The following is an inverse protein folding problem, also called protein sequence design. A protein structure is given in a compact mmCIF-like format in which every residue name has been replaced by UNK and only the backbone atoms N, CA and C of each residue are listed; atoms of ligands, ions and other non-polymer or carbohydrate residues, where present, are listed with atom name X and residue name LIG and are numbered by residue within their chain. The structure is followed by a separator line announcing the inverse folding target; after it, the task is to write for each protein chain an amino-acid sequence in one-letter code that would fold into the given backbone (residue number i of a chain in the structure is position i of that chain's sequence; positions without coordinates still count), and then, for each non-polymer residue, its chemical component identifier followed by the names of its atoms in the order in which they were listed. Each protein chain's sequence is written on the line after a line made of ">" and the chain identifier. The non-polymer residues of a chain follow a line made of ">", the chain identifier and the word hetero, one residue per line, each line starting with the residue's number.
data_IF_325515847079
#
_entry.id   IF_325515847079
#
_cell.length_a   1.000
_cell.length_b   1.000
_cell.length_c   1.000
_cell.angle_alpha   90.00
_cell.angle_beta   90.00
_cell.angle_gamma   90.00
#
_symmetry.space_group_name_H-M   'P 1'
#
loop_
_entity.id
_entity.type
_entity.pdbx_description
1 polymer ?
#
# COMPACT_ATOMS: atom_id res chain seq x y z
N UNK A 1 -21.63 8.95 -3.85
CA UNK A 1 -20.80 10.05 -3.51
C UNK A 1 -19.83 10.27 -2.48
N UNK A 2 -18.85 10.08 -1.81
CA UNK A 2 -18.43 10.11 -0.42
C UNK A 2 -18.42 11.71 0.12
N UNK A 3 -19.24 12.00 0.99
CA UNK A 3 -19.57 13.53 2.02
C UNK A 3 -17.74 13.82 2.11
N UNK A 4 -17.84 14.98 2.55
CA UNK A 4 -16.90 15.83 3.08
C UNK A 4 -16.64 15.14 4.75
N UNK A 5 -15.56 15.28 5.52
CA UNK A 5 -14.95 14.38 6.33
C UNK A 5 -16.47 15.31 7.79
N UNK A 6 -17.03 14.61 8.82
CA UNK A 6 -17.47 15.13 10.14
C UNK A 6 -16.47 15.87 10.77
N UNK A 7 -16.87 16.75 11.22
CA UNK A 7 -15.81 17.43 12.66
C UNK A 7 -15.57 16.58 13.35
N UNK A 8 -13.82 16.02 13.26
CA UNK A 8 -13.54 15.37 14.05
C UNK A 8 -12.97 13.78 13.47
N UNK A 9 -13.40 13.75 12.65
CA UNK A 9 -13.52 12.70 11.62
C UNK A 9 -11.95 12.18 11.23
N UNK A 10 -11.90 10.90 12.09
CA UNK A 10 -10.13 10.53 11.75
C UNK A 10 -10.09 9.94 10.37
N UNK A 11 -10.16 10.63 9.43
CA UNK A 11 -10.22 9.70 8.18
C UNK A 11 -8.86 9.02 7.15
N UNK A 12 -8.60 7.97 6.93
CA UNK A 12 -7.81 7.25 7.05
C UNK A 12 -8.33 6.88 5.33
N UNK A 13 -7.64 7.67 3.70
CA UNK A 13 -7.50 6.96 2.99
C UNK A 13 -6.50 5.46 2.31
N UNK A 14 -7.19 4.33 2.11
CA UNK A 14 -5.94 3.44 1.66
C UNK A 14 -5.98 2.89 -0.02
N UNK A 15 -4.85 3.65 -0.01
CA UNK A 15 -4.51 4.26 -1.82
C UNK A 15 -3.51 2.80 -2.17
N UNK A 16 -4.05 1.95 -2.96
CA UNK A 16 -3.23 0.73 -3.79
C UNK A 16 -4.47 0.34 -4.81
N UNK A 17 -3.72 -1.14 -5.10
CA UNK A 17 -4.53 -1.81 -6.03
C UNK A 17 -5.04 -3.24 -5.35
N UNK A 18 -5.13 -4.08 -6.35
CA UNK A 18 -6.22 -5.37 -5.70
C UNK A 18 -5.83 -5.91 -4.16
N UNK A 19 -4.66 -5.69 -3.51
CA UNK A 19 -4.67 -5.89 -2.11
C UNK A 19 -5.61 -5.07 -0.90
N UNK A 20 -5.55 -3.54 -1.43
CA UNK A 20 -6.67 -2.61 -0.70
C UNK A 20 -7.87 -3.63 -1.52
N UNK A 21 -8.31 -3.46 -2.29
CA UNK A 21 -9.98 -4.11 -2.98
C UNK A 21 -9.97 -5.44 -2.23
N UNK A 22 -9.22 -6.11 -2.40
CA UNK A 22 -9.54 -7.55 -1.59
C UNK A 22 -9.85 -7.41 -0.19
N UNK A 23 -8.95 -6.90 0.25
CA UNK A 23 -9.39 -7.07 1.57
C UNK A 23 -10.28 -6.08 2.24
N UNK A 24 -10.88 -4.97 1.56
CA UNK A 24 -12.23 -5.01 2.10
C UNK A 24 -13.43 -5.50 1.44
N UNK A 25 -13.30 -6.35 0.52
CA UNK A 25 -14.16 -7.79 0.03
C UNK A 25 -14.13 -8.63 0.92
N UNK A 26 -12.80 -9.33 1.65
CA UNK A 26 -12.76 -10.20 2.09
C UNK A 26 -13.17 -9.53 3.94
N UNK A 27 -12.73 -8.37 4.59
CA UNK A 27 -13.08 -7.97 5.67
C UNK A 27 -13.77 -6.41 5.42
N UNK A 28 -14.97 -6.32 5.20
CA UNK A 28 -15.20 -5.09 5.18
C UNK A 28 -15.88 -4.24 6.26
N UNK A 29 -15.76 -5.17 7.82
CA UNK A 29 -16.04 -4.63 9.08
C UNK A 29 -15.36 -3.63 9.48
N UNK A 30 -13.78 -3.89 9.05
CA UNK A 30 -12.55 -3.27 9.18
C UNK A 30 -12.38 -1.99 8.88
N UNK A 31 -12.86 -1.85 7.46
CA UNK A 31 -13.29 -0.53 6.75
C UNK A 31 -14.53 0.30 7.28
N UNK A 32 -15.23 -0.43 7.73
CA UNK A 32 -16.99 -0.10 7.97
C UNK A 32 -16.90 0.70 9.43
N UNK A 33 -16.46 -0.06 10.61
CA UNK A 33 -16.09 -0.11 11.45
C UNK A 33 -15.19 1.82 11.94
N UNK A 34 -14.61 1.55 10.99
CA UNK A 34 -13.77 2.97 11.09
C UNK A 34 -14.04 4.06 10.17
N UNK A 35 -13.39 5.58 9.57
CA UNK A 35 -13.62 6.30 9.17
C UNK A 35 -12.41 5.88 7.63
N UNK A 36 -12.33 4.88 7.35
CA UNK A 36 -11.48 3.84 6.48
C UNK A 36 -11.81 3.99 5.36
N UNK A 37 -11.36 4.65 4.20
CA UNK A 37 -11.48 4.65 2.89
C UNK A 37 -10.98 4.43 1.66
N UNK A 38 -11.30 2.93 1.24
CA UNK A 38 -10.59 1.49 0.45
C UNK A 38 -10.54 2.83 -1.01
N UNK A 39 -9.37 2.97 -1.78
CA UNK A 39 -9.03 3.19 -3.16
C UNK A 39 -7.83 2.57 -3.62
N UNK A 40 -8.52 0.65 -3.32
CA UNK A 40 -7.74 -0.09 -4.22
C UNK A 40 -8.23 -0.23 -5.16
N UNK A 41 -7.77 -0.46 -6.63
CA UNK A 41 -8.38 -0.83 -8.06
C UNK A 41 -7.48 -2.02 -8.28
N UNK A 42 -8.09 -3.12 -8.82
CA UNK A 42 -7.55 -3.83 -9.16
C UNK A 42 -6.42 -3.81 -10.34
N UNK A 43 -5.06 -4.78 -10.77
CA UNK A 43 -4.32 -4.62 -12.25
C UNK A 43 -3.84 -2.66 -11.93
N UNK A 44 -4.23 -2.03 -11.50
CA UNK A 44 -3.30 -1.05 -11.56
C UNK A 44 -1.80 -0.54 -10.74
N UNK A 45 -0.69 0.37 -11.68
CA UNK A 45 0.48 0.26 -11.35
C UNK A 45 0.43 2.00 -10.75
N UNK A 46 1.36 2.31 -10.72
CA UNK A 46 2.27 3.34 -9.79
C UNK A 46 2.00 4.85 -10.32
N UNK A 47 1.59 4.66 -11.92
CA UNK A 47 1.41 6.46 -12.27
C UNK A 47 0.32 6.26 -12.37
N UNK A 48 -0.90 5.37 -12.39
CA UNK A 48 -2.00 5.20 -12.59
C UNK A 48 -2.45 5.89 -10.88
N UNK A 49 -2.15 5.61 -9.65
CA UNK A 49 -2.44 5.97 -8.51
C UNK A 49 -2.17 7.52 -8.42
N UNK A 50 -1.42 7.83 -8.83
CA UNK A 50 -0.37 8.96 -9.12
C UNK A 50 -1.71 10.06 -9.89
N UNK A 51 -1.99 9.14 -10.94
CA UNK A 51 -3.05 10.34 -11.99
C UNK A 51 -4.01 10.34 -11.10
N UNK A 52 -4.76 9.70 -10.07
CA UNK A 52 -5.75 9.62 -9.66
C UNK A 52 -6.03 10.14 -8.08
N UNK A 53 -4.55 10.66 -7.92
CA UNK A 53 -4.33 10.69 -6.43
C UNK A 53 -4.94 12.14 -5.76
N UNK A 54 -5.42 13.02 -6.95
CA UNK A 54 -6.51 13.95 -6.68
C UNK A 54 -7.94 13.48 -6.20
N UNK A 55 -8.19 13.17 -7.49
CA UNK A 55 -10.03 13.08 -6.83
C UNK A 55 -9.35 11.80 -5.75
N UNK A 56 -9.01 10.70 -5.29
CA UNK A 56 -9.25 9.51 -4.57
C UNK A 56 -8.58 9.42 -3.40
N UNK A 57 -7.14 10.89 -3.23
CA UNK A 57 -7.25 11.62 -2.04
C UNK A 57 -7.28 12.95 -1.35
N UNK A 58 -7.15 13.20 -2.17
CA UNK A 58 -6.81 15.15 -2.08
C UNK A 58 -8.64 15.53 -1.85
N UNK A 59 -8.67 15.31 -3.02
CA UNK A 59 -10.52 15.62 -2.71
C UNK A 59 -11.42 15.03 -1.86
N UNK A 60 -10.95 13.59 -1.01
CA UNK A 60 -11.32 13.43 0.38
C UNK A 60 -11.22 14.14 1.40
N UNK A 61 -10.05 14.85 1.82
CA UNK A 61 -9.36 15.46 2.61
C UNK A 61 -8.95 14.63 3.80
N UNK A 62 -8.49 13.38 3.61
CA UNK A 62 -8.38 12.73 4.99
C UNK A 62 -7.28 13.36 5.99
N UNK A 63 -7.06 12.79 7.17
CA UNK A 63 -6.19 12.73 8.25
C UNK A 63 -4.83 12.44 7.47
N UNK A 64 -4.99 11.37 7.21
CA UNK A 64 -3.79 10.62 6.86
C UNK A 64 -4.46 9.77 5.42
N UNK A 65 -2.92 9.17 4.87
CA UNK A 65 -3.10 8.53 3.50
C UNK A 65 -2.12 7.46 3.58
N UNK A 66 -2.73 6.10 3.46
CA UNK A 66 -1.67 5.02 3.13
C UNK A 66 -1.09 4.49 1.74
N UNK A 67 0.02 4.70 1.42
CA UNK A 67 -0.09 4.71 0.10
C UNK A 67 0.99 3.04 -0.15
N UNK A 68 0.29 1.92 -0.91
CA UNK A 68 0.77 1.20 -1.43
C UNK A 68 0.80 0.94 -2.61
N UNK A 69 1.95 0.75 -3.32
CA UNK A 69 1.90 0.61 -4.88
C UNK A 69 3.63 0.10 -5.07
N UNK A 70 3.25 -0.55 -6.14
CA UNK A 70 5.04 -1.18 -6.91
C UNK A 70 4.57 -2.67 -7.48
N UNK A 71 3.99 -3.94 -6.31
CA UNK A 71 4.04 -5.11 -7.57
C UNK A 71 3.67 -5.20 -8.73
N UNK A 72 2.06 -4.56 -9.39
CA UNK A 72 1.36 -4.50 -10.09
C UNK A 72 3.11 -3.56 -11.52
N UNK A 73 3.43 -2.53 -11.12
CA UNK A 73 4.11 -2.08 -11.87
C UNK A 73 5.30 -2.97 -12.59
N UNK A 74 5.89 -3.93 -11.05
CA UNK A 74 6.74 -5.25 -11.34
C UNK A 74 6.49 -6.49 -12.50
N UNK A 75 5.24 -6.61 -11.95
CA UNK A 75 4.40 -7.63 -12.75
C UNK A 75 3.83 -7.62 -14.04
N UNK A 76 3.67 -6.10 -14.53
CA UNK A 76 3.39 -5.98 -15.92
C UNK A 76 4.64 -5.60 -16.72
N UNK A 77 5.69 -4.98 -16.06
CA UNK A 77 6.76 -4.23 -16.60
C UNK A 77 7.65 -5.31 -17.44
N UNK A 78 7.92 -5.04 -19.00
CA UNK A 78 8.50 -5.84 -20.27
C UNK A 78 9.94 -5.32 -19.56
N UNK A 79 10.36 -4.98 -18.60
CA UNK A 79 11.53 -4.19 -18.64
C UNK A 79 11.68 -2.33 -18.75
N UNK A 80 10.92 -1.75 -18.95
CA UNK A 80 10.57 -0.81 -18.83
C UNK A 80 10.06 0.32 -17.40
N UNK A 81 9.74 -0.32 -16.39
CA UNK A 81 9.46 0.21 -15.42
C UNK A 81 10.67 -0.30 -14.72
N UNK A 82 11.47 0.70 -13.43
CA UNK A 82 12.18 -0.36 -12.52
C UNK A 82 12.12 -0.04 -11.54
N UNK A 83 12.72 -0.22 -10.50
CA UNK A 83 12.20 0.68 -8.53
C UNK A 83 12.39 2.00 -9.09
N UNK A 84 13.12 2.69 -9.41
CA UNK A 84 13.06 4.17 -9.51
C UNK A 84 12.37 4.31 -9.89
N UNK A 85 11.20 4.22 -11.36
CA UNK A 85 9.87 4.99 -11.47
C UNK A 85 8.96 4.59 -10.49
N UNK A 86 8.51 3.61 -10.11
CA UNK A 86 7.93 3.40 -8.88
C UNK A 86 8.10 4.27 -7.61
N UNK A 87 9.31 4.25 -7.31
CA UNK A 87 9.64 5.46 -6.10
C UNK A 87 9.38 6.66 -6.05
N UNK A 88 9.77 7.25 -7.80
CA UNK A 88 9.28 8.75 -8.09
C UNK A 88 7.87 8.98 -7.94
N UNK A 89 7.12 7.59 -8.37
CA UNK A 89 5.59 8.09 -8.71
C UNK A 89 5.12 8.28 -6.82
N UNK A 90 5.86 7.43 -5.75
CA UNK A 90 5.09 7.08 -4.51
C UNK A 90 6.01 8.61 -3.85
N UNK A 91 6.96 9.32 -4.44
CA UNK A 91 7.04 10.81 -4.04
C UNK A 91 6.61 11.31 -4.17
N UNK A 92 6.22 11.82 -5.61
CA UNK A 92 5.05 12.90 -6.22
C UNK A 92 4.05 12.44 -5.35
N UNK A 93 3.38 11.11 -5.15
CA UNK A 93 2.21 11.41 -4.04
C UNK A 93 2.52 11.76 -2.74
N UNK A 94 3.50 11.48 -2.16
CA UNK A 94 3.79 11.73 -0.82
C UNK A 94 4.22 13.41 -0.58
N UNK A 95 4.97 14.25 -1.79
CA UNK A 95 5.16 15.90 -1.90
C UNK A 95 3.45 16.32 -2.14
N UNK A 96 2.76 15.81 -2.81
CA UNK A 96 1.31 16.31 -3.50
C UNK A 96 0.33 15.75 -2.03
N UNK A 97 0.66 14.79 -0.93
CA UNK A 97 0.27 14.95 -0.10
C UNK A 97 0.20 16.00 1.75
N UNK A 98 1.37 16.10 1.37
CA UNK A 98 2.26 16.83 1.99
C UNK A 98 1.52 17.99 1.86
N UNK A 99 1.53 18.67 0.83
CA UNK A 99 1.21 19.70 0.48
C UNK A 99 -0.24 20.52 0.53
N UNK A 100 -1.24 18.98 0.98
CA UNK A 100 -2.35 19.64 1.12
C UNK A 100 -2.69 18.88 2.71
N UNK A 101 -1.75 18.98 3.47
CA UNK A 101 -1.68 19.02 5.25
C UNK A 101 -1.98 17.31 5.19
N UNK A 102 -2.05 16.53 4.26
CA UNK A 102 -2.11 14.89 4.94
C UNK A 102 -1.00 14.23 5.77
N UNK A 103 -0.83 13.98 6.65
CA UNK A 103 0.05 12.70 7.00
C UNK A 103 0.07 11.85 5.99
N UNK A 104 1.47 11.45 5.74
CA UNK A 104 1.45 9.98 4.60
C UNK A 104 2.35 8.85 5.63
N UNK A 105 1.69 8.03 5.05
CA UNK A 105 2.17 6.18 5.68
C UNK A 105 2.78 5.77 4.58
N UNK A 106 3.91 5.62 4.56
CA UNK A 106 4.41 4.58 3.31
C UNK A 106 4.93 3.42 3.80
N UNK A 107 4.70 2.45 2.81
CA UNK A 107 3.99 0.81 2.89
C UNK A 107 5.30 0.30 2.66
N UNK A 108 6.15 -0.62 3.33
CA UNK A 108 7.19 -1.89 2.62
C UNK A 108 6.16 -2.47 2.43
N UNK A 109 6.16 -2.93 1.06
CA UNK A 109 5.36 -3.46 0.22
C UNK A 109 5.29 -5.26 0.63
N UNK A 110 4.15 -6.03 0.40
CA UNK A 110 4.36 -7.36 1.01
C UNK A 110 5.36 -8.14 0.26
N UNK A 111 5.71 -9.71 0.91
CA UNK A 111 6.68 -10.61 0.46
C UNK A 111 6.31 -11.27 -0.80
N UNK A 112 6.94 -11.22 -2.16
CA UNK A 112 6.01 -11.95 -3.14
C UNK A 112 7.30 -12.26 -3.96
N UNK A 113 7.69 -14.24 -4.12
CA UNK A 113 8.51 -14.51 -4.51
C UNK A 113 8.25 -14.62 -5.97
N UNK A 114 6.84 -15.13 -6.30
CA UNK A 114 6.84 -15.14 -7.94
C UNK A 114 5.64 -14.35 -8.10
N UNK A 115 5.21 -14.38 -8.99
CA UNK A 115 3.55 -13.25 -10.47
C UNK A 115 3.12 -15.32 -10.38
N UNK A 116 2.06 -15.72 -10.04
CA UNK A 116 1.46 -17.09 -10.75
C UNK A 116 1.40 -16.49 -12.70
N UNK A 117 0.57 -15.32 -12.60
CA UNK A 117 0.54 -14.75 -13.84
C UNK A 117 1.16 -14.65 -15.00
N UNK A 118 2.83 -13.93 -14.51
CA UNK A 118 4.12 -13.88 -15.24
C UNK A 118 5.11 -14.29 -14.53
N UNK A 119 5.37 -16.01 -14.83
CA UNK A 119 6.26 -16.46 -14.28
C UNK A 119 7.21 -16.78 -15.03
N UNK A 120 7.96 -15.48 -16.13
CA UNK A 120 8.87 -15.67 -17.07
C UNK A 120 9.52 -14.12 -16.10
N UNK A 121 8.61 -13.60 -15.50
CA UNK A 121 9.69 -12.32 -14.60
C UNK A 121 10.44 -13.74 -13.86
N UNK A 122 11.69 -13.50 -13.27
CA UNK A 122 12.75 -13.85 -12.75
C UNK A 122 13.16 -12.65 -11.65
N UNK A 123 13.52 -13.16 -9.95
CA UNK A 123 13.79 -12.29 -8.82
C UNK A 123 13.01 -11.18 -8.53
N UNK A 124 11.66 -11.30 -8.34
CA UNK A 124 10.47 -10.61 -8.36
C UNK A 124 10.29 -10.20 -6.42
N UNK A 125 11.15 -11.44 -5.58
CA UNK A 125 11.90 -10.65 -4.19
C UNK A 125 12.36 -9.99 -4.21
N UNK A 126 13.32 -9.79 -5.13
CA UNK A 126 14.81 -9.38 -4.92
C UNK A 126 14.72 -7.86 -5.32
N UNK A 127 13.89 -7.44 -6.46
CA UNK A 127 13.16 -6.35 -7.07
C UNK A 127 12.23 -6.16 -6.05
N UNK A 128 10.93 -6.35 -5.22
CA UNK A 128 10.54 -6.00 -4.03
C UNK A 128 11.45 -5.83 -2.99
N UNK A 129 12.31 -6.84 -2.35
CA UNK A 129 13.23 -6.07 -1.38
C UNK A 129 13.82 -4.42 -1.73
N UNK A 130 14.46 -4.70 -2.72
CA UNK A 130 15.27 -3.01 -3.21
C UNK A 130 14.14 -2.18 -3.13
N UNK A 131 12.65 -2.77 -3.62
CA UNK A 131 12.38 -1.40 -3.52
C UNK A 131 11.55 -0.98 -2.19
N UNK A 132 11.51 -1.69 -1.31
CA UNK A 132 11.26 -1.97 0.06
C UNK A 132 11.74 -0.65 0.63
N UNK A 133 13.34 -1.21 0.45
CA UNK A 133 14.79 -0.30 1.01
C UNK A 133 14.48 0.69 0.66
N UNK A 134 14.27 1.01 -0.30
CA UNK A 134 14.07 2.29 -0.99
C UNK A 134 12.91 3.09 -0.82
N UNK A 135 11.68 2.54 -0.44
CA UNK A 135 10.93 3.05 0.20
C UNK A 135 11.08 3.69 1.37
N UNK A 136 11.39 2.59 2.67
CA UNK A 136 12.05 2.88 3.97
C UNK A 136 12.59 3.88 4.32
N UNK A 137 14.07 3.85 3.10
CA UNK A 137 14.90 5.03 3.30
C UNK A 137 14.18 6.41 3.07
N UNK A 138 13.48 6.71 1.84
CA UNK A 138 12.90 7.80 1.39
C UNK A 138 11.71 8.23 2.70
N UNK A 139 10.79 7.54 3.06
CA UNK A 139 10.11 7.83 4.40
C UNK A 139 10.67 8.10 5.63
N UNK A 140 12.49 7.60 5.43
CA UNK A 140 12.86 8.27 7.24
C UNK A 140 13.06 9.12 6.90
N UNK A 141 13.77 9.60 5.72
CA UNK A 141 14.68 11.14 5.28
C UNK A 141 13.23 11.75 5.69
N UNK A 142 11.89 11.82 5.27
CA UNK A 142 11.39 13.36 5.04
C UNK A 142 10.37 12.79 6.14
N UNK A 143 10.55 11.77 7.40
CA UNK A 143 9.75 11.91 8.29
C UNK A 143 8.06 11.49 8.39
N UNK A 144 8.32 10.46 7.16
CA UNK A 144 7.13 9.82 7.27
C UNK A 144 6.95 8.63 7.94
N UNK A 145 5.65 8.11 7.90
CA UNK A 145 5.55 6.52 8.87
C UNK A 145 5.67 5.15 7.70
N UNK A 146 6.69 4.67 8.42
CA UNK A 146 6.56 3.02 7.79
C UNK A 146 5.51 2.30 8.56
N UNK A 147 4.78 1.69 7.21
CA UNK A 147 4.10 0.45 7.59
C UNK A 147 4.71 -0.81 7.19
N UNK A 148 5.06 -1.37 7.87
CA UNK A 148 5.88 -2.59 7.67
C UNK A 148 4.57 -4.14 7.05
N UNK A 149 4.79 -3.94 5.98
CA UNK A 149 3.83 -5.25 5.79
C UNK A 149 4.60 -6.92 5.36
N UNK A 150 5.65 -6.49 4.94
CA UNK A 150 7.03 -7.55 4.81
C UNK A 150 7.13 -8.28 5.59
N UNK A 151 7.59 -8.05 6.64
CA UNK A 151 8.00 -8.73 8.46
C UNK A 151 7.04 -10.30 8.20
N UNK A 152 6.06 -9.44 8.71
CA UNK A 152 5.16 -10.38 9.54
C UNK A 152 4.80 -10.76 8.48
N UNK A 153 4.70 -10.94 6.99
CA UNK A 153 4.30 -12.09 6.04
C UNK A 153 4.88 -12.78 5.77
N UNK A 154 6.41 -12.74 5.75
CA UNK A 154 7.18 -13.29 4.76
C UNK A 154 7.86 -15.01 5.43
N UNK A 155 7.81 -15.46 4.30
CA UNK A 155 8.66 -16.79 4.13
C UNK A 155 10.14 -16.87 4.40
N UNK A 156 10.67 -18.07 4.85
CA UNK A 156 12.03 -18.29 4.48
C UNK A 156 12.95 -17.91 3.24
N UNK A 157 12.15 -18.25 1.72
CA UNK A 157 12.25 -17.83 0.32
C UNK A 157 11.90 -16.33 0.35
N UNK A 158 12.13 -15.52 0.95
CA UNK A 158 11.19 -14.20 0.47
C UNK A 158 10.21 -13.98 0.14
N UNK A 159 9.07 -15.20 0.23
CA UNK A 159 7.59 -15.03 -0.43
C UNK A 159 6.60 -14.78 1.03
N UNK A 160 5.28 -14.92 -0.01
CA UNK A 160 4.45 -14.60 1.45
C UNK A 160 4.10 -15.79 2.09
N UNK A 161 3.96 -15.94 3.49
CA UNK A 161 3.73 -17.57 4.08
C UNK A 161 2.32 -18.10 3.57
N UNK A 162 2.48 -19.38 3.51
CA UNK A 162 1.45 -20.23 2.82
C UNK A 162 -0.11 -20.28 3.53
N UNK A 163 -0.09 -19.58 4.85
CA UNK A 163 -0.67 -19.56 5.74
C UNK A 163 -2.15 -18.38 5.47
N UNK A 164 -0.79 -17.45 5.12
CA UNK A 164 -1.44 -15.82 4.83
C UNK A 164 -1.60 -15.48 3.27
N UNK A 165 -1.67 -16.58 2.62
CA UNK A 165 -1.75 -16.02 1.02
C UNK A 165 -2.60 -16.63 0.27
N UNK A 166 -3.37 -16.74 -0.43
CA UNK A 166 -4.11 -17.16 -1.56
C UNK A 166 -3.23 -17.85 -2.90
N UNK A 167 -2.43 -17.04 -3.50
CA UNK A 167 -1.65 -17.52 -4.87
C UNK A 167 -0.44 -16.78 -4.32
N UNK A 168 -0.11 -16.66 -3.52
CA UNK A 168 1.42 -15.77 -3.23
C UNK A 168 1.84 -14.37 -3.45
N UNK A 169 0.87 -13.77 -3.66
CA UNK A 169 0.63 -12.38 -3.91
C UNK A 169 -0.52 -11.71 -2.53
N UNK A 170 -1.88 -12.34 -3.24
CA UNK A 170 -2.62 -12.09 -2.79
C UNK A 170 -3.25 -12.33 -1.42
N UNK A 171 -3.20 -11.20 0.32
CA UNK A 171 -3.53 -11.96 1.19
C UNK A 171 -4.78 -12.75 1.27
N UNK A 172 -4.84 -13.75 1.87
CA UNK A 172 -6.37 -14.75 2.45
C UNK A 172 -6.49 -13.60 3.74
N UNK A 173 -7.79 -14.04 4.23
CA UNK A 173 -7.80 -13.29 5.55
C UNK A 173 -7.33 -13.47 6.77
N UNK A 174 -6.73 -14.90 6.60
CA UNK A 174 -5.77 -14.68 8.10
C UNK A 174 -4.72 -13.80 7.71
N UNK A 175 -4.67 -13.84 6.92
CA UNK A 175 -2.96 -12.47 6.31
C UNK A 175 -3.80 -11.53 6.22
N UNK A 176 -5.01 -11.18 5.83
CA UNK A 176 -5.60 -9.66 5.87
C UNK A 176 -5.55 -9.40 7.92
N UNK A 177 -5.46 -10.23 8.55
CA UNK A 177 -5.77 -9.86 9.92
C UNK A 177 -4.67 -9.63 10.34
N UNK A 178 -3.44 -10.14 9.69
CA UNK A 178 -2.04 -10.09 10.54
C UNK A 178 -1.66 -8.17 9.97
N UNK A 179 -2.33 -8.15 8.72
CA UNK A 179 -1.99 -6.72 8.21
C UNK A 179 -2.77 -5.60 8.86
N UNK A 180 -4.03 -5.65 9.80
CA UNK A 180 -4.78 -4.94 10.64
C UNK A 180 -4.11 -4.47 11.76
N UNK A 181 -3.45 -5.51 12.09
CA UNK A 181 -2.42 -4.94 13.55
C UNK A 181 -1.27 -4.11 13.22
N UNK A 182 -0.15 -4.18 12.17
CA UNK A 182 0.68 -3.28 12.07
C UNK A 182 -0.25 -1.72 11.12
N UNK A 183 -1.09 -2.00 10.70
CA UNK A 183 -1.78 -0.81 10.04
C UNK A 183 -2.09 -0.04 11.08
N UNK A 184 -3.01 -0.55 12.45
CA UNK A 184 -3.75 0.04 13.57
C UNK A 184 -2.82 0.89 14.31
N UNK A 185 -1.18 0.08 14.53
CA UNK A 185 -0.08 0.73 15.17
C UNK A 185 0.43 1.95 14.13
N UNK A 186 0.76 1.97 12.70
CA UNK A 186 0.62 2.98 11.82
C UNK A 186 0.32 4.19 11.75
N UNK A 187 -1.22 4.15 11.86
CA UNK A 187 -2.14 5.07 11.62
C UNK A 187 -2.35 5.41 13.32
N UNK A 188 -2.54 4.88 14.54
CA UNK A 188 -2.13 5.52 16.05
C UNK A 188 -0.76 6.39 15.98
N UNK A 189 0.30 5.51 15.66
CA UNK A 189 1.57 6.35 14.94
C UNK A 189 1.43 7.30 15.04
N UNK A 190 1.21 7.72 13.35
CA UNK A 190 0.56 9.29 12.79
C UNK A 190 -0.32 9.83 12.76
N UNK A 191 -1.48 9.72 13.35
CA UNK A 191 -2.71 10.40 14.05
C UNK A 191 -3.06 10.46 15.27
N UNK A 192 -2.89 9.64 15.99
CA UNK A 192 -2.59 9.96 17.29
C UNK A 192 -4.37 8.83 17.86
N UNK A 193 -4.53 8.25 17.40
CA UNK A 193 -6.08 7.07 17.42
C UNK A 193 -6.36 6.47 18.53
#
# INVERSE_FOLDING_TARGET
>A
VIGLPKKGEKRVVFLGSSIFEFWKQKDPEYFSAHAYIDRGISGQISSQLLIRFRQDVINLKPRAVIILAGSNDLAGSKGHVNNETILNNVKSMAELARKNRIKVIICKYLPIYEYPWNKALKGAADQIISLNEALVAYAKLNNFTVLDYFTPLVDERNGQKAEYTTDGVHPNLAGYKVMEVVTDEAIRKTIGN
#
